data_IF_122576825354
#
_entry.id   IF_122576825354
#
_cell.length_a   1.000
_cell.length_b   1.000
_cell.length_c   1.000
_cell.angle_alpha   90.00
_cell.angle_beta   90.00
_cell.angle_gamma   90.00
#
_symmetry.space_group_name_H-M   'P 1'
#
loop_
_entity.id
_entity.type
_entity.pdbx_description
1 polymer ?
#
# COMPACT_ATOMS: atom_id res chain seq x y z
N UNK A 1 -1.89 20.51 4.48
CA UNK A 1 -2.66 20.48 5.08
C UNK A 1 -3.07 18.58 5.17
N UNK A 2 -3.27 18.00 6.05
CA UNK A 2 -3.11 16.68 6.08
C UNK A 2 -4.28 15.77 5.09
N UNK A 3 -5.52 16.78 5.26
CA UNK A 3 -6.79 16.59 4.54
C UNK A 3 -6.39 16.07 3.01
N UNK A 4 -5.51 16.53 2.48
CA UNK A 4 -5.23 16.37 1.54
C UNK A 4 -4.55 15.12 1.12
N UNK A 5 -4.12 14.06 1.87
CA UNK A 5 -3.08 12.85 1.64
C UNK A 5 -3.97 11.70 2.17
N UNK A 6 -4.51 11.19 1.74
CA UNK A 6 -4.83 9.74 1.65
C UNK A 6 -4.35 8.65 1.52
N UNK A 7 -4.61 7.95 2.31
CA UNK A 7 -3.60 6.20 2.38
C UNK A 7 -4.40 5.43 1.53
N UNK A 8 -4.39 4.45 0.45
CA UNK A 8 -5.34 3.64 0.22
C UNK A 8 -4.45 2.66 0.25
N UNK A 9 -5.38 1.74 0.95
CA UNK A 9 -5.03 0.33 2.03
C UNK A 9 -5.71 -1.06 0.73
N UNK A 10 -4.95 -1.73 0.05
CA UNK A 10 -4.96 -2.90 -0.60
C UNK A 10 -4.70 -4.32 -0.18
N UNK A 11 -5.81 -4.63 0.64
CA UNK A 11 -5.94 -6.27 1.01
C UNK A 11 -7.35 -7.19 0.54
N UNK A 12 -6.72 -8.23 0.70
CA UNK A 12 -8.46 -9.33 0.33
C UNK A 12 -8.79 -9.58 1.49
N UNK A 13 -8.17 -9.09 2.62
CA UNK A 13 -8.82 -9.65 4.06
C UNK A 13 -8.98 -8.30 4.73
N UNK A 14 -10.64 -8.04 4.87
CA UNK A 14 -11.60 -7.07 5.41
C UNK A 14 -11.05 -7.32 6.84
N UNK A 15 -10.67 -7.88 7.70
CA UNK A 15 -9.62 -7.99 8.99
C UNK A 15 -8.60 -7.12 9.26
N UNK A 16 -7.36 -7.03 8.34
CA UNK A 16 -6.39 -6.52 7.69
C UNK A 16 -6.55 -5.57 7.50
N UNK A 17 -7.49 -4.86 6.68
CA UNK A 17 -8.29 -3.69 6.42
C UNK A 17 -8.81 -2.62 7.61
N UNK A 18 -9.65 -3.66 8.23
CA UNK A 18 -10.36 -2.60 9.09
C UNK A 18 -9.36 -2.70 10.78
N UNK A 19 -7.94 -3.21 10.91
CA UNK A 19 -6.85 -2.88 11.75
C UNK A 19 -6.05 -1.88 11.19
N UNK A 20 -6.02 -1.91 10.34
CA UNK A 20 -4.93 -0.96 9.82
C UNK A 20 -5.89 0.57 9.68
N UNK A 21 -7.18 0.25 9.08
CA UNK A 21 -7.77 1.25 9.10
C UNK A 21 -8.37 2.04 10.41
N UNK A 22 -8.38 1.26 11.66
CA UNK A 22 -8.59 1.66 12.77
C UNK A 22 -7.46 2.53 13.29
N UNK A 23 -6.19 1.59 12.84
CA UNK A 23 -4.69 2.12 13.74
C UNK A 23 -5.02 3.54 13.23
N UNK A 24 -4.28 3.97 11.91
CA UNK A 24 -3.99 5.01 10.93
C UNK A 24 -4.91 6.40 11.11
N UNK A 25 -6.38 5.44 11.65
CA UNK A 25 -7.52 6.86 11.72
C UNK A 25 -6.90 7.72 12.88
N UNK A 26 -6.58 6.71 14.01
CA UNK A 26 -5.96 7.03 15.45
C UNK A 26 -5.35 7.90 15.11
N UNK A 27 -4.57 7.89 14.51
CA UNK A 27 -2.84 9.01 14.07
C UNK A 27 -3.42 9.98 12.73
N UNK A 28 -4.35 10.15 12.81
CA UNK A 28 -5.26 11.58 12.18
C UNK A 28 -4.77 11.20 10.17
N UNK A 29 -4.85 9.48 10.02
CA UNK A 29 -4.66 9.93 8.50
C UNK A 29 -5.78 9.48 7.93
N UNK A 30 -6.12 10.02 6.61
CA UNK A 30 -7.14 9.75 6.13
C UNK A 30 -7.35 8.76 5.61
N UNK A 31 -7.82 7.26 5.50
CA UNK A 31 -7.65 5.90 4.78
C UNK A 31 -8.63 5.63 3.65
N UNK A 32 -8.70 5.00 2.88
CA UNK A 32 -9.28 4.56 1.78
C UNK A 32 -9.28 3.33 1.81
N UNK A 33 -9.76 1.90 1.19
CA UNK A 33 -9.83 0.81 1.14
C UNK A 33 -9.72 -0.30 -0.35
N UNK A 34 -9.42 -1.34 -0.44
CA UNK A 34 -9.94 -1.92 -1.65
C UNK A 34 -9.73 -3.13 -0.92
N UNK A 35 -10.47 -4.12 -2.01
CA UNK A 35 -9.93 -5.65 -1.29
C UNK A 35 -9.46 -6.12 -2.46
N UNK A 36 -9.06 -5.22 -3.50
CA UNK A 36 -8.84 -6.40 -4.56
C UNK A 36 -7.41 -5.40 -5.59
N UNK A 37 -6.67 -5.63 -6.32
CA UNK A 37 -5.55 -4.88 -6.68
C UNK A 37 -6.53 -4.52 -8.57
N UNK A 38 -7.22 -4.75 -8.33
CA UNK A 38 -7.88 -4.66 -9.75
C UNK A 38 -8.95 -3.04 -9.34
N UNK A 39 -9.14 -3.27 -8.21
CA UNK A 39 -10.27 -2.20 -7.38
C UNK A 39 -9.19 -1.00 -6.97
N UNK A 40 -8.28 -1.53 -6.39
CA UNK A 40 -7.50 -0.27 -6.04
C UNK A 40 -6.71 0.42 -7.24
N UNK A 41 -6.49 0.12 -8.42
CA UNK A 41 -5.55 0.54 -9.22
C UNK A 41 -7.54 1.79 -10.46
N UNK A 42 -8.19 1.31 -9.69
CA UNK A 42 -9.06 1.96 -10.35
C UNK A 42 -9.64 3.67 -9.44
N UNK A 43 -9.57 2.75 -8.09
CA UNK A 43 -9.19 4.28 -7.08
C UNK A 43 -8.39 5.53 -7.38
N UNK A 44 -7.21 4.20 -7.69
CA UNK A 44 -5.76 5.50 -7.85
C UNK A 44 -6.75 6.39 -9.05
N UNK A 45 -7.06 6.08 -10.43
CA UNK A 45 -7.15 6.88 -11.09
C UNK A 45 -8.25 7.88 -10.65
N UNK A 46 -9.02 7.66 -9.88
CA UNK A 46 -10.43 8.20 -9.87
C UNK A 46 -10.01 9.00 -8.73
N UNK A 47 -8.91 9.06 -7.53
CA UNK A 47 -9.14 10.20 -6.35
C UNK A 47 -7.68 10.02 -6.32
N UNK A 48 -7.25 11.46 -7.03
CA UNK A 48 -6.14 12.03 -6.85
C UNK A 48 -5.41 12.72 -5.55
N UNK A 49 -6.26 12.61 -4.17
CA UNK A 49 -6.09 12.93 -3.39
C UNK A 49 -5.23 11.75 -2.77
N UNK A 50 -5.15 10.44 -3.41
CA UNK A 50 -4.63 9.36 -2.15
C UNK A 50 -2.99 9.89 -2.70
N UNK A 51 -2.13 9.67 -1.63
CA UNK A 51 -0.87 9.76 -1.76
C UNK A 51 -0.02 9.25 -1.38
N UNK A 52 -0.27 7.82 -1.25
CA UNK A 52 0.74 6.57 -0.98
C UNK A 52 -0.29 5.44 -1.17
N UNK A 53 0.09 4.15 -1.05
CA UNK A 53 -0.30 3.06 -1.37
C UNK A 53 0.19 2.19 -0.04
N UNK A 54 -0.72 1.25 0.61
CA UNK A 54 -0.30 -0.11 1.24
C UNK A 54 -0.93 -1.58 0.87
N UNK A 55 -0.06 -1.99 -0.03
CA UNK A 55 -0.26 -3.09 -1.05
C UNK A 55 0.03 -4.53 -0.37
N UNK A 56 -0.80 -5.26 0.15
CA UNK A 56 -1.02 -6.12 0.41
C UNK A 56 0.07 -7.22 -0.91
N UNK A 57 1.14 -8.28 -0.48
CA UNK A 57 1.52 -8.71 -1.57
C UNK A 57 1.26 -10.29 -1.91
N UNK A 58 -0.02 -10.59 -0.63
CA UNK A 58 -0.39 -11.74 -1.27
C UNK A 58 -1.93 -12.02 -1.64
N UNK A 59 -2.03 -11.66 -2.71
CA UNK A 59 -4.01 -11.61 -3.04
C UNK A 59 -3.73 -12.40 -4.42
N UNK A 60 -5.11 -13.36 -4.59
CA UNK A 60 -5.76 -13.98 -5.32
C UNK A 60 -5.30 -12.96 -6.49
N UNK A 61 -5.84 -13.28 -7.76
CA UNK A 61 -5.91 -12.91 -9.22
C UNK A 61 -4.81 -12.28 -9.69
N UNK A 62 -4.78 -10.74 -9.29
CA UNK A 62 -3.49 -10.05 -9.61
C UNK A 62 -2.71 -10.04 -7.87
N UNK A 63 -1.55 -10.23 -7.87
CA UNK A 63 -1.04 -10.11 -6.52
C UNK A 63 -0.23 -8.78 -6.63
N UNK A 64 0.66 -8.64 -5.69
CA UNK A 64 0.92 -6.98 -5.22
C UNK A 64 1.96 -6.45 -6.46
N UNK A 65 2.96 -8.15 -7.07
CA UNK A 65 3.85 -7.59 -6.99
C UNK A 65 3.73 -7.08 -8.93
N UNK A 66 2.82 -8.27 -9.40
CA UNK A 66 2.00 -7.53 -10.61
C UNK A 66 1.28 -5.68 -10.64
N UNK A 67 0.77 -6.00 -9.56
CA UNK A 67 -0.01 -4.33 -9.66
C UNK A 67 0.88 -3.31 -9.34
N UNK A 68 2.04 -3.52 -8.37
CA UNK A 68 2.66 -2.51 -8.66
C UNK A 68 3.69 -2.40 -9.53
N UNK A 69 4.13 -3.58 -10.40
CA UNK A 69 4.32 -3.52 -11.98
C UNK A 69 3.41 -2.42 -12.67
N UNK A 70 2.35 -2.64 -12.93
CA UNK A 70 1.38 -1.94 -13.54
C UNK A 70 0.98 -0.14 -13.36
N UNK A 71 1.41 -0.07 -11.89
CA UNK A 71 1.83 1.10 -11.50
C UNK A 71 2.87 2.16 -11.69
N UNK A 72 3.63 1.42 -11.73
CA UNK A 72 5.29 1.79 -12.13
C UNK A 72 5.26 1.82 -13.94
N UNK A 73 4.36 1.82 -14.71
CA UNK A 73 4.39 1.74 -15.95
C UNK A 73 2.96 2.73 -16.53
N UNK A 74 2.46 3.26 -16.01
CA UNK A 74 1.40 4.31 -15.39
C UNK A 74 1.69 5.46 -15.45
N UNK A 75 1.98 6.46 -16.14
CA UNK A 75 2.29 7.74 -16.13
C UNK A 75 1.49 8.65 -15.43
N UNK A 76 0.30 8.54 -14.86
CA UNK A 76 -0.92 9.06 -13.76
C UNK A 76 -0.29 8.33 -12.47
N UNK A 77 0.14 7.19 -12.26
CA UNK A 77 0.31 6.09 -11.35
C UNK A 77 1.70 5.93 -10.55
N UNK A 78 2.57 6.31 -11.76
CA UNK A 78 4.16 5.86 -11.11
C UNK A 78 4.77 6.65 -10.07
N UNK A 79 4.30 7.90 -9.72
CA UNK A 79 5.39 8.39 -9.02
C UNK A 79 4.23 8.28 -7.50
N UNK A 80 3.31 8.21 -7.39
CA UNK A 80 2.76 6.73 -6.18
C UNK A 80 3.79 6.15 -5.96
N UNK A 81 3.93 6.59 -4.18
CA UNK A 81 4.87 5.73 -3.27
C UNK A 81 4.05 4.71 -3.11
N UNK A 82 4.83 3.25 -2.73
CA UNK A 82 4.06 2.10 -2.55
C UNK A 82 4.87 1.53 -1.22
N UNK A 83 4.19 1.21 -0.45
CA UNK A 83 4.78 0.06 0.60
C UNK A 83 4.31 -1.39 0.52
N UNK A 84 4.76 -2.04 0.44
CA UNK A 84 4.70 -3.70 0.00
C UNK A 84 4.45 -4.12 1.60
N UNK A 85 3.44 -5.19 2.10
CA UNK A 85 3.30 -5.42 3.17
C UNK A 85 2.57 -7.11 2.70
N UNK A 86 3.59 -7.93 3.59
CA UNK A 86 4.00 -9.24 3.05
C UNK A 86 3.80 -10.41 3.93
N UNK A 87 3.29 -11.73 4.17
CA UNK A 87 3.67 -12.26 5.09
C UNK A 87 4.81 -12.67 5.21
N UNK A 88 5.08 -13.04 3.82
CA UNK A 88 6.50 -13.86 3.45
C UNK A 88 7.73 -13.35 4.14
N UNK A 89 8.51 -13.42 5.11
CA UNK A 89 9.84 -13.03 5.61
C UNK A 89 10.94 -13.32 5.26
N UNK A 90 11.03 -14.23 4.22
CA UNK A 90 11.95 -15.28 3.27
C UNK A 90 13.46 -14.08 2.63
N UNK A 91 14.55 -14.91 2.77
CA UNK A 91 15.48 -14.07 1.89
C UNK A 91 15.25 -13.76 0.87
N UNK A 92 15.28 -12.90 0.48
CA UNK A 92 15.45 -12.24 -0.94
C UNK A 92 13.83 -11.44 -1.17
N UNK A 93 12.99 -11.75 -0.31
CA UNK A 93 11.66 -11.23 -0.40
C UNK A 93 11.88 -9.70 -0.56
N UNK A 94 12.36 -9.09 0.02
CA UNK A 94 12.40 -7.75 0.56
C UNK A 94 12.84 -6.71 -1.52
N UNK A 95 14.05 -7.49 -1.42
CA UNK A 95 14.61 -7.24 -2.77
C UNK A 95 13.50 -7.31 -4.02
N UNK A 96 13.09 -8.62 -3.86
CA UNK A 96 12.17 -8.73 -4.90
C UNK A 96 10.71 -8.07 -4.59
N UNK A 97 10.21 -7.34 -3.96
CA UNK A 97 9.48 -6.36 -3.80
C UNK A 97 10.29 -5.31 -4.09
N UNK A 98 10.70 -4.85 -4.01
CA UNK A 98 11.62 -3.41 -4.45
C UNK A 98 12.00 -3.45 -5.73
N UNK A 99 12.33 -4.71 -6.34
CA UNK A 99 12.87 -4.40 -7.96
C UNK A 99 11.66 -4.37 -8.65
N UNK A 100 9.85 -5.14 -8.11
CA UNK A 100 8.89 -4.47 -8.77
C UNK A 100 8.21 -3.37 -8.74
N UNK A 101 8.89 -2.22 -7.66
CA UNK A 101 9.12 -1.03 -7.67
C UNK A 101 8.48 -0.26 -6.75
N UNK A 102 8.53 -1.46 -5.46
CA UNK A 102 8.00 -0.91 -4.09
C UNK A 102 9.05 0.19 -3.61
N UNK A 103 8.21 1.13 -2.91
CA UNK A 103 9.31 2.21 -2.42
C UNK A 103 9.46 1.98 -0.78
N UNK A 104 8.90 0.64 -0.11
CA UNK A 104 8.87 0.35 1.19
C UNK A 104 8.16 -1.09 1.12
N UNK A 105 9.19 -1.58 2.50
CA UNK A 105 8.49 -2.90 2.88
C UNK A 105 8.21 -2.71 4.01
N UNK A 106 7.22 -3.57 4.74
CA UNK A 106 6.71 -4.33 6.07
C UNK A 106 6.41 -5.51 5.82
N UNK A 107 7.02 -6.38 7.14
CA UNK A 107 6.40 -7.88 7.27
C UNK A 107 5.47 -8.11 7.93
N UNK A 108 4.23 -8.78 7.91
CA UNK A 108 3.32 -9.16 8.57
C UNK A 108 4.33 -9.86 9.98
N UNK A 109 3.42 -9.84 11.33
CA UNK A 109 2.26 -8.84 11.88
C UNK A 109 2.89 -7.26 11.59
N UNK A 110 1.86 -6.57 11.25
CA UNK A 110 2.64 -5.17 10.60
C UNK A 110 2.72 -4.29 12.10
N UNK A 111 4.20 -3.94 12.18
CA UNK A 111 4.79 -3.39 13.03
C UNK A 111 4.20 -1.16 13.14
N UNK A 112 3.31 -0.91 13.82
CA UNK A 112 3.12 0.48 13.64
C UNK A 112 4.08 1.33 13.65
N UNK A 113 5.01 1.18 14.28
CA UNK A 113 6.32 2.58 14.67
C UNK A 113 6.69 2.37 13.29
N UNK A 114 6.86 1.00 12.30
CA UNK A 114 7.77 1.02 11.38
C UNK A 114 6.83 1.36 10.49
N UNK A 115 5.97 1.04 10.14
CA UNK A 115 4.55 1.24 9.00
C UNK A 115 4.65 2.89 9.33
N UNK A 116 4.68 3.59 10.47
CA UNK A 116 4.58 5.21 10.23
C UNK A 116 5.59 6.10 10.01
N UNK A 117 6.71 5.96 10.43
CA UNK A 117 7.99 6.38 9.74
C UNK A 117 8.40 6.43 8.09
N UNK A 118 7.67 4.72 7.87
CA UNK A 118 7.83 5.01 6.14
C UNK A 118 6.41 5.83 5.94
N UNK A 119 5.68 6.29 6.30
CA UNK A 119 4.47 6.90 5.88
C UNK A 119 5.15 8.57 6.07
N UNK A 120 5.80 8.69 7.11
CA UNK A 120 6.60 9.71 7.02
C UNK A 120 7.48 10.27 6.49
N UNK A 121 8.24 9.37 6.07
CA UNK A 121 9.15 9.49 4.66
C UNK A 121 9.14 9.73 3.44
N UNK A 122 7.97 8.83 2.88
CA UNK A 122 7.23 8.91 1.70
C UNK A 122 5.94 9.64 1.51
N UNK A 123 5.45 10.14 2.28
CA UNK A 123 4.40 11.30 1.92
C UNK A 123 4.71 12.76 2.54
#
# INVERSE_FOLDING_TARGET
MKNDKTILIIDDDSKNIFALNAVLKARKYDCVSANSAAVGLEMLKQNKNIAIVLMDMMMPEMDGYEAIRVMKNDEELKEIPVIAITAQAMTGDREKCLEAGADGYVSKPVDISELVKLLDLLI
#
